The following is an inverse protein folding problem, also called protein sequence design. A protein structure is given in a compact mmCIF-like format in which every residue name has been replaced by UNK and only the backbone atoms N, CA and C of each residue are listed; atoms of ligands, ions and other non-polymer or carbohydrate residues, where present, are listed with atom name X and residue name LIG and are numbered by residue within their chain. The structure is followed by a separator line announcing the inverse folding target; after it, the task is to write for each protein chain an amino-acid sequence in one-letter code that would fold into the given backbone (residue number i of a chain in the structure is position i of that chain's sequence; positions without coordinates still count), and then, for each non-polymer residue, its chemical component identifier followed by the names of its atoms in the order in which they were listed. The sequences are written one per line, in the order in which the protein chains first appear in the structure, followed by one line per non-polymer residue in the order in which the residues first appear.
data_IF_360479096811
#
_entry.id   IF_360479096811
#
_cell.length_a   1.000
_cell.length_b   1.000
_cell.length_c   1.000
_cell.angle_alpha   90.00
_cell.angle_beta   90.00
_cell.angle_gamma   90.00
#
_symmetry.space_group_name_H-M   'P 1'
#
loop_
_entity.id
_entity.type
_entity.pdbx_description
1 polymer ?
#
# COMPACT_ATOMS: atom_id res chain seq x y z
N UNK A 1 -34.96 -35.13 29.02
CA UNK A 1 -33.66 -34.64 28.12
C UNK A 1 -33.76 -33.61 27.75
N UNK A 2 -32.70 -32.56 28.08
CA UNK A 2 -32.23 -31.09 27.58
C UNK A 2 -30.98 -31.27 26.54
N UNK A 3 -31.22 -31.34 25.39
CA UNK A 3 -30.16 -30.91 24.42
C UNK A 3 -29.51 -29.01 24.50
N UNK A 4 -28.39 -29.40 24.72
CA UNK A 4 -27.86 -28.10 25.09
C UNK A 4 -27.02 -28.13 23.42
N UNK A 5 -27.56 -26.83 22.63
CA UNK A 5 -27.14 -26.71 21.52
C UNK A 5 -25.91 -25.41 21.98
N UNK A 6 -24.91 -26.50 21.34
CA UNK A 6 -23.83 -25.28 21.52
C UNK A 6 -23.39 -25.17 20.42
N UNK A 7 -23.63 -23.45 20.05
CA UNK A 7 -23.39 -22.41 18.52
C UNK A 7 -21.78 -22.27 18.95
N UNK A 8 -20.69 -23.20 18.36
CA UNK A 8 -19.57 -22.27 18.56
C UNK A 8 -19.33 -21.06 17.30
N UNK A 9 -18.85 -20.30 17.65
CA UNK A 9 -18.59 -18.91 17.47
C UNK A 9 -17.40 -19.12 16.54
N UNK A 10 -17.08 -18.85 15.30
CA UNK A 10 -16.06 -18.85 14.55
C UNK A 10 -15.38 -17.51 14.41
N UNK A 11 -14.60 -17.17 15.74
CA UNK A 11 -13.44 -16.19 15.90
C UNK A 11 -13.09 -16.04 14.23
N UNK A 12 -13.39 -15.00 13.69
CA UNK A 12 -12.52 -14.37 12.21
C UNK A 12 -11.78 -13.69 12.88
N UNK A 13 -10.54 -14.09 13.42
CA UNK A 13 -9.35 -13.18 13.47
C UNK A 13 -8.97 -12.53 12.58
N UNK A 14 -9.39 -10.96 12.44
CA UNK A 14 -9.38 -10.39 11.74
C UNK A 14 -8.07 -9.94 11.90
N UNK A 15 -6.64 -10.13 11.42
CA UNK A 15 -5.23 -9.45 11.19
C UNK A 15 -5.65 -8.11 11.78
N UNK A 16 -5.48 -7.52 12.45
CA UNK A 16 -5.12 -5.79 12.07
C UNK A 16 -4.58 -5.28 11.02
N UNK A 17 -5.04 -4.52 10.17
CA UNK A 17 -4.05 -4.39 9.27
C UNK A 17 -2.63 -3.42 9.18
N UNK A 18 -2.36 -3.02 10.10
CA UNK A 18 -1.55 -2.06 10.61
C UNK A 18 -0.45 -3.08 10.02
N UNK A 19 0.14 -4.37 10.35
CA UNK A 19 1.02 -5.06 10.04
C UNK A 19 1.86 -5.25 8.32
N UNK A 20 0.43 -4.75 7.31
CA UNK A 20 1.00 -4.64 5.86
C UNK A 20 1.55 -3.96 5.38
N UNK A 21 2.08 -2.59 5.76
CA UNK A 21 3.36 -1.83 6.06
C UNK A 21 4.44 -2.26 6.29
N UNK A 22 4.84 -3.20 7.38
CA UNK A 22 5.71 -3.76 7.81
C UNK A 22 6.03 -4.47 6.38
N UNK A 23 5.56 -5.55 5.75
CA UNK A 23 5.90 -5.87 4.52
C UNK A 23 6.18 -5.44 3.42
N UNK A 24 6.40 -4.55 3.39
CA UNK A 24 6.93 -3.62 2.24
C UNK A 24 8.65 -2.36 2.25
N UNK A 25 9.51 -2.14 1.56
CA UNK A 25 10.45 -0.99 2.18
C UNK A 25 9.27 0.11 2.35
N UNK A 26 10.02 0.83 3.38
CA UNK A 26 9.67 2.19 3.77
C UNK A 26 8.04 2.12 3.76
N UNK A 27 7.53 1.09 4.16
CA UNK A 27 5.83 1.54 4.45
C UNK A 27 5.06 2.26 5.36
N UNK A 28 5.95 2.78 6.05
CA UNK A 28 5.68 3.40 7.36
C UNK A 28 6.49 4.77 6.93
N UNK A 29 7.24 5.40 6.09
CA UNK A 29 7.88 6.54 5.83
C UNK A 29 7.41 6.94 4.08
N UNK A 30 6.22 6.35 3.43
CA UNK A 30 6.01 6.79 2.46
C UNK A 30 5.18 8.21 2.41
N UNK A 31 5.65 9.46 1.54
CA UNK A 31 5.26 10.46 1.48
C UNK A 31 4.10 10.66 1.30
N UNK A 32 3.13 12.15 1.59
CA UNK A 32 1.59 12.19 1.41
C UNK A 32 2.08 12.90 -0.44
N UNK A 33 1.62 12.36 -1.39
CA UNK A 33 1.56 12.92 -2.68
C UNK A 33 0.31 13.76 -2.79
N UNK A 34 -0.58 14.11 -1.70
CA UNK A 34 -1.64 15.07 -1.63
C UNK A 34 -1.49 16.71 -2.04
N UNK A 35 -1.86 17.49 -2.77
CA UNK A 35 -1.71 18.48 -2.79
C UNK A 35 -1.70 19.62 -1.82
N UNK A 36 -1.08 20.08 -1.52
CA UNK A 36 -1.21 21.08 0.30
C UNK A 36 -1.86 20.48 1.07
N UNK A 37 -1.14 19.12 0.97
CA UNK A 37 -1.13 18.12 2.39
C UNK A 37 0.06 17.62 2.84
N UNK A 38 0.48 17.91 4.08
CA UNK A 38 1.73 17.49 4.59
C UNK A 38 1.64 16.13 5.43
N UNK A 39 3.09 15.62 5.69
CA UNK A 39 3.05 13.99 6.07
C UNK A 39 3.17 13.18 5.38
N UNK A 40 3.01 11.94 6.25
CA UNK A 40 2.70 10.70 5.27
C UNK A 40 1.90 9.82 5.03
N UNK A 41 1.46 8.90 3.79
CA UNK A 41 0.42 7.95 3.86
C UNK A 41 0.57 7.22 5.04
N UNK A 42 -0.39 7.46 5.62
CA UNK A 42 -0.51 6.00 6.66
C UNK A 42 -1.21 4.33 6.80
N UNK A 43 -1.55 4.14 4.96
CA UNK A 43 -2.35 2.80 4.81
C UNK A 43 -2.17 2.90 3.23
N UNK A 44 -0.69 2.48 3.14
CA UNK A 44 0.01 2.63 1.91
C UNK A 44 -1.08 1.03 1.14
N UNK A 45 -1.31 1.28 0.48
CA UNK A 45 -2.48 0.31 -0.20
C UNK A 45 -4.04 0.72 -0.91
N UNK A 46 -3.87 1.44 0.14
CA UNK A 46 -5.65 2.06 0.55
C UNK A 46 -5.69 3.31 -0.51
N UNK A 47 -6.97 3.65 -0.95
CA UNK A 47 -7.30 4.80 -1.51
C UNK A 47 -7.69 6.34 -0.49
N UNK A 48 -7.32 6.09 0.81
CA UNK A 48 -7.48 7.06 2.07
C UNK A 48 -6.86 6.98 2.84
N UNK A 49 -5.87 8.11 2.75
CA UNK A 49 -4.04 7.79 3.78
C UNK A 49 -4.48 7.44 5.10
N UNK A 50 -5.65 7.90 6.02
CA UNK A 50 -5.90 7.06 6.93
C UNK A 50 -5.95 5.45 6.95
N UNK A 51 -6.27 5.52 6.14
CA UNK A 51 -6.77 3.61 5.52
C UNK A 51 -8.38 3.17 6.08
N UNK A 52 -8.38 2.09 6.18
CA UNK A 52 -10.14 2.30 5.61
C UNK A 52 -10.27 2.27 4.05
N UNK A 53 -11.78 1.94 3.51
CA UNK A 53 -12.22 1.80 2.80
C UNK A 53 -11.39 0.96 1.67
N UNK A 54 -11.95 1.28 0.39
CA UNK A 54 -10.99 0.26 -1.15
C UNK A 54 -9.42 0.49 -0.69
N UNK A 55 -8.85 -0.60 -1.28
CA UNK A 55 -7.39 -0.50 -1.93
C UNK A 55 -7.44 0.56 -3.11
N UNK A 56 -6.07 0.74 -2.87
CA UNK A 56 -5.53 1.35 -4.37
C UNK A 56 -5.13 0.17 -5.29
N UNK A 57 -4.61 0.88 -6.33
CA UNK A 57 -4.16 0.04 -7.61
C UNK A 57 -3.11 -0.76 -6.95
N UNK A 58 -2.17 -0.18 -6.05
CA UNK A 58 -1.16 -1.00 -5.72
C UNK A 58 -1.59 -2.27 -4.77
N UNK A 59 -2.51 -1.71 -3.71
CA UNK A 59 -2.85 -2.72 -2.77
C UNK A 59 -3.53 -3.78 -3.22
N UNK A 60 -4.00 -3.47 -4.72
CA UNK A 60 -4.41 -4.96 -5.45
C UNK A 60 -3.50 -5.44 -5.50
N UNK A 61 -2.55 -5.29 -6.06
CA UNK A 61 -1.09 -5.69 -6.78
C UNK A 61 -0.29 -6.55 -5.35
N UNK A 62 -0.01 -5.92 -4.45
CA UNK A 62 0.21 -6.45 -3.45
C UNK A 62 -0.44 -7.99 -2.85
N UNK A 63 -2.10 -7.43 -2.80
CA UNK A 63 -2.53 -9.09 -2.59
C UNK A 63 -2.96 -10.20 -3.80
N UNK A 64 -2.52 -9.53 -5.36
CA UNK A 64 -2.14 -10.51 -6.09
C UNK A 64 -0.61 -10.98 -5.89
N UNK A 65 -0.13 -10.35 -5.52
CA UNK A 65 1.21 -11.25 -4.97
C UNK A 65 1.62 -12.15 -3.77
N UNK A 66 0.35 -12.22 -2.61
CA UNK A 66 -0.37 -12.98 -2.17
C UNK A 66 0.76 -12.57 -0.98
N UNK A 67 0.47 -11.12 -0.76
CA UNK A 67 0.76 -10.17 0.79
C UNK A 67 2.46 -10.00 0.55
N UNK A 68 3.00 -10.22 -0.22
CA UNK A 68 4.51 -10.16 0.08
C UNK A 68 5.37 -9.29 -0.90
N UNK A 69 6.26 -8.98 -0.65
CA UNK A 69 7.66 -8.02 -1.86
C UNK A 69 8.04 -9.21 -2.41
N UNK A 70 7.62 -9.25 -3.72
CA UNK A 70 8.24 -10.16 -4.46
C UNK A 70 8.98 -9.03 -5.79
N UNK A 71 10.04 -9.40 -6.26
CA UNK A 71 10.34 -8.66 -7.57
C UNK A 71 9.48 -8.68 -8.71
N UNK A 72 8.70 -9.19 -8.83
CA UNK A 72 7.49 -8.78 -9.79
C UNK A 72 6.82 -7.78 -9.47
N UNK A 73 6.51 -7.20 -8.28
CA UNK A 73 5.70 -6.64 -7.99
C UNK A 73 6.51 -5.58 -7.92
N UNK A 74 7.84 -5.20 -6.91
CA UNK A 74 9.18 -4.20 -6.80
C UNK A 74 9.23 -3.84 -8.03
N UNK A 75 9.41 -4.81 -9.47
CA UNK A 75 9.44 -4.22 -10.67
C UNK A 75 8.09 -3.78 -10.69
N UNK A 76 7.27 -3.47 -10.91
CA UNK A 76 5.61 -2.61 -11.17
C UNK A 76 5.39 -1.35 -10.88
N UNK A 77 5.21 -0.69 -11.79
CA UNK A 77 4.61 0.48 -11.95
C UNK A 77 3.04 0.17 -12.33
N UNK A 78 2.65 0.60 -10.82
CA UNK A 78 0.92 -0.18 -10.06
C UNK A 78 0.36 1.54 -10.64
N UNK A 79 0.89 2.25 -10.28
CA UNK A 79 -0.56 3.30 -10.94
C UNK A 79 -0.17 4.07 -11.93
N UNK A 80 1.20 3.74 -13.03
CA UNK A 80 0.83 4.17 -13.85
C UNK A 80 2.04 5.55 -14.69
N UNK A 81 3.01 6.40 -13.21
CA UNK A 81 3.17 7.46 -12.83
C UNK A 81 4.37 7.40 -14.00
N UNK A 82 5.27 6.20 -14.33
CA UNK A 82 6.31 5.76 -14.96
C UNK A 82 7.50 5.24 -13.79
N UNK A 83 7.45 5.52 -12.76
CA UNK A 83 8.56 4.71 -11.55
C UNK A 83 7.83 3.29 -11.29
N UNK A 84 8.62 2.66 -11.23
CA UNK A 84 8.23 1.03 -10.39
C UNK A 84 8.48 1.62 -8.72
N UNK A 85 7.26 0.32 -8.34
CA UNK A 85 7.11 0.56 -6.86
C UNK A 85 8.24 0.54 -5.90
N UNK A 86 9.54 -0.23 -6.45
CA UNK A 86 10.71 -0.28 -5.75
C UNK A 86 11.85 0.94 -5.71
N UNK A 87 11.56 1.64 -7.21
CA UNK A 87 12.22 3.34 -6.95
C UNK A 87 11.38 3.64 -6.19
N UNK A 88 10.22 3.98 -5.93
CA UNK A 88 9.56 4.89 -5.21
C UNK A 88 9.69 4.37 -3.59
N UNK A 89 9.44 3.12 -3.42
CA UNK A 89 9.50 2.86 -1.93
C UNK A 89 10.86 2.85 -1.68
N UNK A 90 12.47 3.19 -2.21
CA UNK A 90 13.74 2.70 -1.67
C UNK A 90 14.49 1.38 -1.80
N UNK A 91 13.59 0.46 -3.26
CA UNK A 91 14.34 -0.28 -2.82
C UNK A 91 14.16 -0.86 -4.44
N UNK A 92 15.16 0.01 -5.28
CA UNK A 92 15.21 0.10 -6.79
C UNK A 92 15.57 -0.96 -7.74
N UNK A 93 16.81 -1.40 -6.42
CA UNK A 93 17.13 -2.75 -7.09
C UNK A 93 15.90 -4.38 -6.58
N UNK A 94 15.12 -3.68 -5.77
CA UNK A 94 14.63 -5.14 -5.74
C UNK A 94 15.28 -5.96 -4.91
N UNK A 95 15.76 -5.81 -3.95
CA UNK A 95 16.39 -6.83 -2.90
C UNK A 95 16.21 -6.69 -1.38
N UNK A 96 15.31 -5.72 -1.05
CA UNK A 96 15.04 -5.98 0.16
C UNK A 96 14.26 -6.94 0.33
N UNK A 97 14.54 -7.05 1.92
CA UNK A 97 13.44 -8.14 2.41
C UNK A 97 12.91 -7.78 3.92
N UNK A 98 11.47 -8.17 4.15
CA UNK A 98 11.30 -7.82 5.49
C UNK A 98 11.83 -7.86 6.45
N UNK A 99 12.55 -6.72 6.88
CA UNK A 99 12.92 -6.84 7.89
C UNK A 99 14.45 -5.80 7.92
N UNK A 100 14.78 -6.26 6.68
CA UNK A 100 15.93 -5.33 5.86
C UNK A 100 15.64 -3.90 6.45
N UNK A 101 16.84 -2.92 6.56
CA UNK A 101 16.76 -1.34 5.79
C UNK A 101 16.51 -1.21 4.34
N UNK A 102 15.65 -0.43 4.00
CA UNK A 102 15.81 0.21 2.38
C UNK A 102 17.19 0.48 2.36
N UNK A 103 17.49 0.12 0.55
CA UNK A 103 18.39 1.09 0.50
C UNK A 103 18.42 2.62 0.13
N UNK A 104 17.22 2.96 0.30
CA UNK A 104 17.17 4.25 0.06
C UNK A 104 15.60 4.60 1.02
N UNK A 105 15.21 6.19 0.56
CA UNK A 105 14.41 6.86 1.05
C UNK A 105 13.07 6.53 0.48
N UNK A 106 12.01 6.53 0.99
CA UNK A 106 11.11 6.38 0.25
C UNK A 106 10.46 7.68 -0.84
N UNK A 107 10.34 7.85 -2.02
CA UNK A 107 10.40 8.98 -2.44
C UNK A 107 9.10 9.56 -3.14
N UNK A 108 8.22 8.47 -3.38
CA UNK A 108 7.02 8.49 -3.78
C UNK A 108 5.79 7.52 -3.23
N UNK A 109 4.40 7.57 -3.88
CA UNK A 109 3.31 6.35 -3.11
C UNK A 109 3.14 5.78 -4.18
N UNK A 110 3.47 4.16 -4.52
CA UNK A 110 3.10 3.39 -4.97
C UNK A 110 1.96 2.38 -5.61
N UNK A 111 0.85 3.81 -5.39
CA UNK A 111 -0.46 3.34 -6.03
C UNK A 111 -1.01 4.82 -5.99
N UNK A 112 -0.72 5.78 -6.06
CA UNK A 112 -1.22 7.27 -6.40
C UNK A 112 -0.19 7.63 -7.14
N UNK A 113 -0.95 7.91 -8.62
CA UNK A 113 0.02 8.59 -9.39
C UNK A 113 0.58 10.07 -9.25
N UNK A 114 1.69 9.91 -9.40
CA UNK A 114 2.38 11.65 -9.18
C UNK A 114 2.90 12.09 -10.45
N UNK A 115 3.15 13.44 -10.91
CA UNK A 115 2.58 14.31 -9.77
C UNK A 115 0.95 14.21 -9.85
N UNK A 116 0.31 14.41 -8.36
CA UNK A 116 -1.69 14.45 -8.79
C UNK A 116 -1.87 15.86 -9.66
N UNK A 117 -0.83 16.47 -10.15
CA UNK A 117 -1.52 17.82 -10.95
C UNK A 117 -1.02 17.41 -12.01
N UNK A 118 -0.69 16.14 -12.65
CA UNK A 118 -0.93 15.82 -13.63
C UNK A 118 -1.75 15.63 -14.42
N UNK A 119 -2.69 16.02 -15.68
CA UNK A 119 -3.93 15.52 -17.04
C UNK A 119 -3.90 14.00 -16.50
N UNK A 120 -3.13 12.97 -16.25
CA UNK A 120 -3.35 11.65 -16.57
C UNK A 120 -3.23 11.17 -15.45
N UNK A 121 -2.43 12.01 -14.12
CA UNK A 121 -2.71 10.91 -12.92
C UNK A 121 -4.16 11.79 -12.26
N UNK A 122 -4.24 12.94 -12.78
CA UNK A 122 -5.91 12.99 -12.20
C UNK A 122 -7.09 12.01 -12.41
N UNK A 123 -6.68 11.59 -13.55
CA UNK A 123 -7.68 10.36 -14.15
C UNK A 123 -7.64 8.81 -13.71
N UNK A 124 -6.40 8.68 -13.44
CA UNK A 124 -5.71 7.22 -12.68
C UNK A 124 -6.46 7.82 -10.93
N UNK A 125 -6.04 8.79 -10.57
CA UNK A 125 -6.09 8.64 -9.04
C UNK A 125 -7.95 9.18 -8.58
N UNK A 126 -8.98 9.04 -9.82
CA UNK A 126 -10.58 9.37 -9.72
C UNK A 126 -10.94 8.90 -7.97
N UNK A 127 -10.23 7.80 -7.27
CA UNK A 127 -10.80 7.40 -6.21
C UNK A 127 -10.00 7.83 -4.66
N UNK A 128 -9.27 8.34 -4.91
CA UNK A 128 -8.21 9.11 -4.18
C UNK A 128 -8.50 10.14 -2.86
N UNK A 129 -8.42 9.95 -2.04
CA UNK A 129 -9.48 10.97 -1.51
C UNK A 129 -8.17 11.16 -0.24
N UNK A 130 -7.95 12.95 -0.36
CA UNK A 130 -7.07 13.37 0.34
C UNK A 130 -7.57 14.28 1.36
N UNK A 131 -7.75 13.39 2.93
CA UNK A 131 -7.77 14.30 3.93
C UNK A 131 -6.92 14.89 4.95
#
# INVERSE_FOLDING_TARGET
MRSLVVVSLLAVSTLAHPGFRLLIPNGINVPNPCINVFGLWNAVGHNIEIGGGPGNVFGMDFVTANTQWTKDLCQKDSDMDGKTNGEELGDPNCVWKQGDAPAGDATGHPGICEPMSDPNCMKINANITCV
#
